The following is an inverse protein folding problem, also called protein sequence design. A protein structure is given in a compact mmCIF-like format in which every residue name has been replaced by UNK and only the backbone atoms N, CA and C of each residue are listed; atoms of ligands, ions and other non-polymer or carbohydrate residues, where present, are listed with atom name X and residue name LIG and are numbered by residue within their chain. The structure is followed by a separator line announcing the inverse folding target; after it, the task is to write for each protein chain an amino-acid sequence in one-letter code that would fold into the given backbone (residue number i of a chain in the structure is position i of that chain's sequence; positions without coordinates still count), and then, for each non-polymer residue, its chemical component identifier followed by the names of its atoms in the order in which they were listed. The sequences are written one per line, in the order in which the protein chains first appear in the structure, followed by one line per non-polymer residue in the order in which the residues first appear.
data_IF_027739258087
#
_entry.id   IF_027739258087
#
_cell.length_a   1.000
_cell.length_b   1.000
_cell.length_c   1.000
_cell.angle_alpha   90.00
_cell.angle_beta   90.00
_cell.angle_gamma   90.00
#
_symmetry.space_group_name_H-M   'P 1'
#
loop_
_entity.id
_entity.type
_entity.pdbx_description
1 polymer ?
#
# COMPACT_ATOMS: atom_id res chain seq x y z
N UNK A 1 -50.73 -28.49 -58.34
CA UNK A 1 -49.88 -29.41 -59.46
C UNK A 1 -48.99 -28.11 -59.50
N UNK A 2 -47.85 -28.76 -59.69
CA UNK A 2 -47.08 -29.50 -58.79
C UNK A 2 -45.48 -29.35 -59.12
N UNK A 3 -44.56 -30.26 -58.46
CA UNK A 3 -43.38 -30.34 -58.65
C UNK A 3 -41.84 -29.16 -58.59
N UNK A 4 -40.85 -29.69 -58.08
CA UNK A 4 -40.12 -30.49 -57.73
C UNK A 4 -39.54 -30.61 -57.04
N UNK A 5 -38.64 -31.91 -56.21
CA UNK A 5 -37.70 -32.34 -55.65
C UNK A 5 -36.37 -32.40 -56.22
N UNK A 6 -35.21 -31.43 -55.15
CA UNK A 6 -33.85 -31.81 -55.71
C UNK A 6 -33.53 -32.33 -54.37
N UNK A 7 -32.72 -33.83 -54.08
CA UNK A 7 -32.12 -34.05 -53.02
C UNK A 7 -30.60 -34.00 -53.32
N UNK A 8 -29.93 -33.43 -52.35
CA UNK A 8 -28.18 -34.13 -52.85
C UNK A 8 -28.08 -34.19 -50.91
N UNK A 9 -27.49 -35.35 -50.35
CA UNK A 9 -26.46 -35.38 -49.62
C UNK A 9 -25.09 -35.00 -49.51
N UNK A 10 -24.58 -34.44 -48.08
CA UNK A 10 -23.15 -34.41 -47.71
C UNK A 10 -23.24 -35.48 -46.50
N UNK A 11 -22.25 -36.31 -46.21
CA UNK A 11 -22.33 -36.98 -44.85
C UNK A 11 -21.67 -36.24 -44.32
N UNK A 12 -21.48 -36.05 -43.12
CA UNK A 12 -20.35 -35.96 -42.17
C UNK A 12 -20.51 -36.11 -41.17
N UNK A 13 -20.20 -37.57 -40.70
CA UNK A 13 -20.22 -37.94 -39.24
C UNK A 13 -19.10 -38.04 -38.64
N UNK A 14 -19.06 -37.57 -37.26
CA UNK A 14 -17.96 -37.50 -36.09
C UNK A 14 -18.56 -38.19 -34.81
N UNK A 15 -18.24 -39.61 -35.03
CA UNK A 15 -18.24 -40.27 -34.03
C UNK A 15 -17.50 -39.87 -32.48
N UNK A 16 -18.16 -39.95 -31.62
CA UNK A 16 -17.93 -39.65 -29.97
C UNK A 16 -16.58 -40.18 -29.33
N UNK A 17 -16.16 -39.64 -28.00
CA UNK A 17 -15.58 -39.89 -27.43
C UNK A 17 -15.60 -39.76 -25.91
N UNK A 18 -16.27 -40.40 -25.30
CA UNK A 18 -16.83 -40.29 -23.75
C UNK A 18 -15.02 -40.76 -23.33
N UNK A 19 -14.63 -39.91 -22.48
CA UNK A 19 -13.44 -40.31 -21.81
C UNK A 19 -13.47 -40.19 -20.21
N UNK A 20 -14.45 -41.15 -19.85
CA UNK A 20 -14.06 -41.80 -18.50
C UNK A 20 -12.79 -43.13 -18.45
N UNK A 21 -12.12 -42.05 -17.19
CA UNK A 21 -10.84 -42.85 -16.92
C UNK A 21 -11.17 -42.95 -15.54
N UNK A 22 -11.80 -44.06 -15.24
CA UNK A 22 -10.93 -45.21 -14.00
C UNK A 22 -9.92 -45.31 -13.83
N UNK A 23 -8.75 -45.17 -13.23
CA UNK A 23 -7.30 -46.07 -12.87
C UNK A 23 -7.56 -46.20 -11.38
N UNK A 24 -8.19 -47.32 -11.04
CA UNK A 24 -7.13 -47.85 -9.90
C UNK A 24 -5.62 -47.87 -9.97
N UNK A 25 -4.68 -47.42 -9.62
CA UNK A 25 -3.41 -47.49 -9.20
C UNK A 25 -2.87 -47.75 -8.09
N UNK A 26 -2.73 -48.55 -7.46
CA UNK A 26 -1.70 -48.27 -5.97
C UNK A 26 -0.51 -48.37 -6.26
N UNK A 27 0.28 -47.13 -5.96
CA UNK A 27 1.51 -46.91 -6.11
C UNK A 27 2.45 -48.31 -5.15
N UNK A 28 3.29 -49.12 -5.67
CA UNK A 28 3.90 -49.81 -5.35
C UNK A 28 5.20 -48.86 -5.21
N UNK A 29 5.84 -49.29 -3.80
CA UNK A 29 7.30 -48.41 -3.82
C UNK A 29 8.24 -49.15 -4.25
N UNK A 30 9.50 -48.47 -5.01
CA UNK A 30 10.43 -49.24 -5.29
C UNK A 30 11.77 -47.90 -4.50
N UNK A 31 12.59 -48.44 -4.03
CA UNK A 31 13.00 -47.71 -3.35
C UNK A 31 14.59 -46.47 -3.73
N UNK A 32 14.86 -45.31 -2.67
CA UNK A 32 16.07 -45.34 -2.42
C UNK A 32 16.34 -43.86 -3.50
N UNK A 33 15.92 -42.40 -3.51
CA UNK A 33 16.48 -41.07 -3.21
C UNK A 33 15.98 -40.49 -1.73
N UNK A 34 16.20 -40.52 -0.43
CA UNK A 34 15.42 -39.43 0.22
C UNK A 34 15.61 -38.06 0.14
N UNK A 35 14.63 -37.79 -0.91
CA UNK A 35 14.21 -36.07 -0.63
C UNK A 35 13.48 -36.05 0.81
N UNK A 36 14.09 -35.23 1.78
CA UNK A 36 13.11 -35.28 2.55
C UNK A 36 12.40 -33.97 2.73
N UNK A 37 11.20 -34.71 2.31
CA UNK A 37 10.12 -33.32 2.03
C UNK A 37 9.70 -33.03 3.81
N UNK A 38 10.78 -31.67 4.34
CA UNK A 38 9.92 -31.52 5.15
C UNK A 38 8.24 -30.78 5.06
N UNK A 39 7.61 -31.63 5.77
CA UNK A 39 5.96 -31.28 6.06
C UNK A 39 5.84 -29.73 6.94
N UNK A 40 6.04 -28.87 6.13
CA UNK A 40 6.31 -27.83 7.01
C UNK A 40 4.88 -27.43 8.24
N UNK A 41 4.92 -27.99 9.07
CA UNK A 41 3.90 -27.50 10.06
C UNK A 41 3.45 -26.28 10.19
N UNK A 42 2.42 -25.44 10.01
CA UNK A 42 2.01 -24.22 9.79
C UNK A 42 2.87 -23.85 11.61
N UNK A 43 4.15 -23.27 11.20
CA UNK A 43 4.60 -22.08 12.69
C UNK A 43 4.17 -21.40 12.75
N UNK A 44 3.46 -20.68 13.46
CA UNK A 44 3.56 -19.75 13.73
C UNK A 44 4.39 -18.04 13.36
N UNK A 45 4.10 -17.67 12.38
CA UNK A 45 4.89 -16.77 11.78
C UNK A 45 4.81 -15.44 12.23
N UNK A 46 6.17 -15.23 13.66
CA UNK A 46 5.94 -14.37 14.32
C UNK A 46 7.29 -13.54 14.43
N UNK A 47 8.25 -14.14 13.22
CA UNK A 47 9.74 -13.85 14.13
C UNK A 47 10.63 -13.41 12.80
N UNK A 48 9.57 -12.97 11.65
CA UNK A 48 9.79 -11.81 10.71
C UNK A 48 9.75 -10.50 10.56
N UNK A 49 10.87 -9.35 11.24
CA UNK A 49 10.22 -8.52 11.47
C UNK A 49 9.33 -7.18 10.43
N UNK A 50 8.27 -6.64 10.73
CA UNK A 50 7.56 -6.21 9.68
C UNK A 50 8.32 -5.15 8.48
N UNK A 51 7.72 -5.35 7.38
CA UNK A 51 8.40 -4.44 6.20
C UNK A 51 8.93 -2.70 6.32
N UNK A 52 10.01 -2.67 6.43
CA UNK A 52 10.64 -1.37 6.58
C UNK A 52 10.76 -0.86 7.88
N UNK A 53 10.38 -2.11 9.03
CA UNK A 53 10.62 -1.28 10.58
C UNK A 53 12.49 -1.71 10.26
N UNK A 54 12.91 -0.48 10.61
CA UNK A 54 14.53 -0.88 10.89
C UNK A 54 14.22 -0.28 12.47
N UNK A 55 15.90 -0.74 13.27
CA UNK A 55 15.98 -0.04 14.74
C UNK A 55 15.99 1.64 14.67
N UNK A 56 15.50 2.01 15.20
CA UNK A 56 14.92 3.48 16.00
C UNK A 56 16.59 4.27 15.73
N UNK A 57 16.67 5.09 15.38
CA UNK A 57 18.18 5.61 15.58
C UNK A 57 18.10 6.56 16.47
N UNK A 58 19.47 6.67 17.46
CA UNK A 58 19.49 7.80 18.42
C UNK A 58 18.98 9.18 18.03
N UNK A 59 18.14 9.81 18.92
CA UNK A 59 18.16 11.56 18.68
C UNK A 59 19.59 12.26 18.27
N UNK A 60 19.72 12.84 17.10
CA UNK A 60 20.65 13.36 17.02
C UNK A 60 20.82 14.24 17.08
N UNK A 61 21.60 15.18 17.56
CA UNK A 61 21.46 16.75 18.34
C UNK A 61 21.98 17.81 17.05
N UNK A 62 21.16 18.12 16.84
CA UNK A 62 21.69 19.68 15.84
C UNK A 62 20.24 20.46 15.08
N UNK A 63 20.57 21.58 14.49
CA UNK A 63 19.76 21.84 13.86
C UNK A 63 19.38 21.60 12.29
N UNK A 64 19.83 20.98 12.28
CA UNK A 64 19.84 19.67 10.93
C UNK A 64 18.13 19.51 10.50
N UNK A 65 17.12 19.02 9.38
CA UNK A 65 16.24 17.85 9.47
C UNK A 65 16.39 16.94 9.52
N UNK A 66 15.63 15.95 9.98
CA UNK A 66 15.62 14.60 10.57
C UNK A 66 16.17 13.74 9.04
N UNK A 67 15.68 14.25 8.12
CA UNK A 67 15.87 13.31 6.54
C UNK A 67 14.88 15.09 5.99
N UNK A 68 15.77 15.04 5.31
CA UNK A 68 15.90 16.00 3.64
C UNK A 68 16.10 14.94 2.42
N UNK A 69 15.03 14.87 1.24
CA UNK A 69 16.01 14.67 0.29
C UNK A 69 16.99 15.03 -0.58
N UNK A 70 17.92 14.05 -1.09
CA UNK A 70 19.04 15.23 -2.36
C UNK A 70 18.17 16.16 -3.16
N UNK A 71 16.99 15.91 -3.78
CA UNK A 71 16.70 17.31 -4.55
C UNK A 71 15.12 17.72 -3.97
N UNK A 72 14.95 19.11 -3.52
CA UNK A 72 13.42 19.21 -2.93
C UNK A 72 12.56 19.33 -4.31
N UNK A 73 11.29 19.45 -4.07
CA UNK A 73 10.15 19.94 -5.23
C UNK A 73 10.06 21.06 -5.60
N UNK A 74 10.41 21.57 -6.35
CA UNK A 74 10.20 23.06 -6.53
C UNK A 74 8.56 23.76 -6.18
N UNK A 75 7.83 22.80 -5.98
CA UNK A 75 6.50 23.40 -5.01
C UNK A 75 6.26 22.04 -4.10
N UNK A 76 5.95 22.89 -3.16
CA UNK A 76 5.72 22.03 -1.73
C UNK A 76 5.43 22.77 -0.67
N UNK A 77 4.70 22.15 0.00
CA UNK A 77 3.87 22.28 1.38
C UNK A 77 4.32 21.68 2.37
N UNK A 78 4.26 22.66 3.81
CA UNK A 78 4.70 22.17 5.28
C UNK A 78 3.92 21.64 5.76
N UNK A 79 3.20 20.69 6.08
CA UNK A 79 2.33 20.07 6.64
C UNK A 79 2.73 20.28 8.08
N UNK A 80 2.13 21.02 9.19
CA UNK A 80 2.30 21.24 10.54
C UNK A 80 0.95 21.25 11.21
N UNK A 81 1.42 20.83 13.07
CA UNK A 81 0.17 20.53 13.77
C UNK A 81 0.54 21.35 14.48
N UNK A 82 -0.96 21.76 15.69
CA UNK A 82 -0.77 22.53 16.94
C UNK A 82 0.19 22.22 17.66
N UNK A 83 0.62 20.92 17.96
CA UNK A 83 0.93 19.88 19.09
C UNK A 83 3.06 20.99 18.59
N UNK A 84 3.27 21.60 19.64
CA UNK A 84 4.79 22.23 19.24
C UNK A 84 6.03 21.50 19.64
N UNK A 85 5.73 20.20 19.87
CA UNK A 85 6.89 19.07 20.22
C UNK A 85 6.62 17.92 18.87
N UNK A 86 5.57 18.66 17.67
CA UNK A 86 5.68 17.43 16.64
C UNK A 86 6.38 17.56 15.62
N UNK A 87 6.83 16.89 14.98
CA UNK A 87 7.91 17.29 13.51
C UNK A 87 7.33 17.67 12.60
N UNK A 88 7.53 18.43 11.54
CA UNK A 88 7.26 19.01 10.36
C UNK A 88 7.29 18.09 9.64
N UNK A 89 6.44 18.34 8.52
CA UNK A 89 6.53 17.14 6.56
C UNK A 89 6.41 18.33 6.08
N UNK A 90 7.58 18.19 5.11
CA UNK A 90 7.45 19.16 4.02
C UNK A 90 7.27 18.10 2.71
N UNK A 91 6.41 18.18 1.31
CA UNK A 91 5.44 17.13 1.03
C UNK A 91 5.56 17.89 -0.30
N UNK A 92 6.01 17.17 -1.74
CA UNK A 92 5.69 18.00 -2.87
C UNK A 92 4.64 18.42 -3.27
N UNK A 93 4.34 19.08 -4.25
CA UNK A 93 2.84 19.42 -4.41
C UNK A 93 2.81 19.24 -6.02
N UNK A 94 2.14 17.92 -6.23
CA UNK A 94 1.73 17.82 -7.92
C UNK A 94 1.48 19.36 -8.67
N UNK A 95 1.77 19.40 -9.92
CA UNK A 95 1.32 20.67 -10.82
C UNK A 95 0.06 20.50 -10.75
N UNK A 96 -0.30 21.64 -10.72
CA UNK A 96 -2.09 22.08 -10.78
C UNK A 96 -2.81 21.64 -9.55
N UNK A 97 -2.65 21.11 -8.80
CA UNK A 97 -3.41 21.07 -7.10
C UNK A 97 -3.14 22.24 -6.38
N UNK A 98 -4.29 21.93 -5.65
CA UNK A 98 -4.23 23.40 -4.60
C UNK A 98 -3.96 22.69 -3.35
N UNK A 99 -3.51 23.89 -2.10
CA UNK A 99 -3.16 22.98 -1.03
C UNK A 99 -3.44 24.08 -0.24
N UNK A 100 -3.98 23.21 1.24
CA UNK A 100 -4.21 23.70 2.45
C UNK A 100 -3.23 23.39 3.69
N UNK A 101 -3.90 24.07 4.80
CA UNK A 101 -3.54 23.81 5.99
C UNK A 101 -4.90 22.55 6.64
N UNK A 102 -4.51 21.83 7.85
CA UNK A 102 -5.05 20.85 8.53
C UNK A 102 -5.75 21.77 9.45
N UNK A 103 -6.23 20.76 10.59
CA UNK A 103 -6.60 21.10 11.78
C UNK A 103 -6.93 19.75 12.77
N UNK A 104 -6.38 19.34 13.79
CA UNK A 104 -6.30 18.18 14.84
C UNK A 104 -4.64 17.60 14.30
N UNK A 105 -4.63 16.36 13.75
CA UNK A 105 -3.38 15.77 13.83
C UNK A 105 -3.37 15.82 12.23
N UNK A 106 -4.42 16.74 10.97
CA UNK A 106 -3.83 17.06 10.18
C UNK A 106 -3.29 18.13 9.70
N UNK A 107 -2.08 18.07 9.13
CA UNK A 107 -1.19 19.17 9.19
C UNK A 107 -1.27 19.52 7.89
N UNK A 108 -1.36 19.01 6.52
CA UNK A 108 -1.71 19.49 5.11
C UNK A 108 -3.05 18.89 4.61
N UNK A 109 -3.60 19.46 3.59
CA UNK A 109 -4.64 18.73 2.76
C UNK A 109 -4.26 19.20 1.22
N UNK A 110 -4.57 18.56 0.03
CA UNK A 110 -4.14 18.65 -0.96
C UNK A 110 -5.52 18.13 -2.39
N UNK A 111 -6.17 19.16 -2.79
CA UNK A 111 -6.76 18.54 -3.71
C UNK A 111 -6.24 18.68 -5.47
N UNK A 112 -6.57 17.07 -6.13
CA UNK A 112 -5.97 17.18 -7.33
C UNK A 112 -7.15 17.09 -8.29
N UNK A 113 -7.16 17.28 -9.79
CA UNK A 113 -7.65 16.47 -10.65
C UNK A 113 -8.23 15.53 -10.24
N UNK A 114 -9.65 15.06 -10.80
CA UNK A 114 -10.26 13.80 -10.89
C UNK A 114 -10.75 13.17 -9.77
N UNK A 115 -11.19 14.16 -8.64
CA UNK A 115 -11.68 13.71 -7.38
C UNK A 115 -10.32 13.38 -6.85
N UNK A 116 -9.21 13.42 -6.94
CA UNK A 116 -7.64 13.27 -6.61
C UNK A 116 -7.38 14.04 -4.68
N UNK A 117 -7.18 13.21 -4.10
CA UNK A 117 -6.71 14.07 -2.37
C UNK A 117 -5.79 13.36 -2.18
N UNK A 118 -4.95 14.30 -1.73
CA UNK A 118 -3.84 13.76 0.07
C UNK A 118 -4.30 14.59 0.76
N UNK A 119 -3.93 13.57 1.76
CA UNK A 119 -3.88 13.97 3.15
C UNK A 119 -2.29 13.75 4.33
N UNK A 120 -2.01 15.36 4.84
CA UNK A 120 -0.55 14.39 5.55
C UNK A 120 -0.79 14.96 7.14
N UNK A 121 -1.49 13.61 7.62
CA UNK A 121 -1.24 13.05 8.77
C UNK A 121 0.09 13.41 9.96
N UNK A 122 -0.04 13.92 10.77
CA UNK A 122 1.42 13.95 12.06
C UNK A 122 0.47 13.65 13.31
N UNK A 123 0.25 12.32 13.67
CA UNK A 123 -0.29 11.50 14.66
C UNK A 123 0.70 11.48 15.91
N UNK A 124 0.59 11.76 17.07
CA UNK A 124 1.62 11.23 18.11
C UNK A 124 1.37 9.89 18.44
N UNK A 125 1.90 9.45 18.86
CA UNK A 125 1.75 7.79 19.29
C UNK A 125 3.18 7.28 20.17
N UNK A 126 2.46 6.52 21.30
CA UNK A 126 3.65 5.95 21.96
C UNK A 126 3.77 4.19 21.71
N UNK A 127 3.21 3.75 20.66
CA UNK A 127 3.64 2.33 19.75
C UNK A 127 4.87 2.97 19.28
N UNK A 128 5.77 1.63 19.63
CA UNK A 128 6.97 1.41 18.55
C UNK A 128 6.12 1.20 17.30
N UNK A 129 7.38 1.44 16.11
CA UNK A 129 7.23 1.67 14.38
C UNK A 129 6.30 0.52 14.23
N UNK A 130 6.56 -0.75 14.79
CA UNK A 130 6.01 -2.47 13.72
C UNK A 130 4.43 -2.03 14.45
N UNK A 131 4.43 -1.60 15.66
CA UNK A 131 3.06 -1.57 16.50
C UNK A 131 2.30 -0.20 15.54
N UNK A 132 2.88 0.33 15.56
CA UNK A 132 2.10 2.57 14.64
C UNK A 132 1.64 1.17 13.63
N UNK A 133 2.73 0.81 12.97
CA UNK A 133 2.09 0.64 11.26
C UNK A 133 1.22 -0.62 11.32
N UNK A 134 1.07 -1.35 12.08
CA UNK A 134 -0.08 -1.99 11.91
C UNK A 134 -1.50 -1.16 12.54
N UNK A 135 -1.21 -0.82 13.38
CA UNK A 135 -2.52 0.05 14.09
C UNK A 135 -3.19 0.71 12.70
N UNK A 136 -2.04 1.53 11.94
CA UNK A 136 -2.74 2.00 10.71
C UNK A 136 -3.07 1.66 9.98
N UNK A 137 -2.62 0.56 9.16
CA UNK A 137 -3.17 -0.66 8.66
C UNK A 137 -4.81 -0.86 8.76
N UNK A 138 -4.49 -1.40 9.92
CA UNK A 138 -5.95 -1.79 10.68
C UNK A 138 -7.02 -0.95 10.95
N UNK A 139 -6.43 0.38 10.96
CA UNK A 139 -7.70 1.71 10.64
C UNK A 139 -7.77 2.02 9.46
N UNK A 140 -7.21 2.13 8.32
CA UNK A 140 -7.07 2.40 7.31
C UNK A 140 -8.17 1.50 6.56
N UNK A 141 -8.19 0.30 7.05
CA UNK A 141 -9.51 -1.10 6.45
C UNK A 141 -10.14 -0.80 7.44
N UNK A 142 -10.51 -0.25 8.54
CA UNK A 142 -11.40 -0.96 9.05
C UNK A 142 -13.15 -0.37 9.02
N UNK A 143 -13.23 0.09 7.93
CA UNK A 143 -14.62 1.05 6.92
C UNK A 143 -14.50 0.11 5.91
N UNK A 144 -14.16 -0.65 5.51
CA UNK A 144 -14.01 -0.93 3.91
C UNK A 144 -14.40 -2.85 3.97
N UNK A 145 -15.32 -2.87 3.33
CA UNK A 145 -16.21 -4.44 3.21
C UNK A 145 -15.30 -5.09 2.20
N UNK A 146 -14.51 -4.60 1.33
CA UNK A 146 -13.24 -4.99 0.08
C UNK A 146 -11.93 -4.30 0.39
N UNK A 147 -10.86 -4.88 0.34
CA UNK A 147 -9.67 -3.92 0.85
C UNK A 147 -8.92 -5.25 0.07
N UNK A 148 -8.58 -4.21 -0.98
CA UNK A 148 -6.58 -4.94 -0.97
C UNK A 148 -5.35 -4.04 -0.42
N UNK A 149 -4.35 -4.76 0.06
CA UNK A 149 -3.43 -4.09 0.91
C UNK A 149 -2.05 -5.38 0.43
N UNK A 150 -1.24 -4.07 0.07
CA UNK A 150 0.20 -4.44 -0.70
C UNK A 150 0.77 -3.37 0.61
N UNK A 151 1.89 -3.93 1.23
CA UNK A 151 2.69 -3.11 2.35
C UNK A 151 3.97 -3.53 1.39
N UNK A 152 4.87 -2.60 1.13
CA UNK A 152 6.21 -2.40 0.77
C UNK A 152 6.93 -1.76 2.05
N UNK A 153 8.58 -1.87 2.19
CA UNK A 153 9.32 -1.24 2.51
C UNK A 153 9.27 -0.11 2.53
N UNK A 154 9.49 0.92 3.17
CA UNK A 154 9.82 2.32 2.98
C UNK A 154 10.15 2.93 3.91
N UNK A 155 11.70 2.75 3.94
CA UNK A 155 12.83 3.41 5.26
C UNK A 155 12.88 4.72 4.37
N UNK A 156 13.15 5.55 5.48
CA UNK A 156 13.50 6.90 5.01
C UNK A 156 14.94 7.41 5.66
N UNK A 157 15.64 7.93 5.15
CA UNK A 157 16.60 8.42 5.81
C UNK A 157 17.29 7.95 7.45
N UNK A 158 17.03 6.77 7.42
CA UNK A 158 17.04 5.44 8.40
C UNK A 158 15.86 5.40 9.59
N UNK A 159 14.86 6.17 9.28
CA UNK A 159 13.51 5.66 9.84
C UNK A 159 12.44 4.40 9.83
N UNK A 160 12.21 4.01 10.30
CA UNK A 160 10.98 3.07 10.16
C UNK A 160 10.16 3.88 8.93
N UNK A 161 9.82 3.14 7.67
CA UNK A 161 9.13 3.50 7.25
C UNK A 161 8.20 2.38 6.07
N UNK A 162 6.67 2.66 5.62
CA UNK A 162 6.24 1.81 4.51
C UNK A 162 5.49 2.96 3.95
N UNK A 163 5.14 1.66 2.54
CA UNK A 163 4.49 2.17 1.55
C UNK A 163 3.70 1.47 1.38
N UNK A 164 2.22 1.61 1.50
CA UNK A 164 0.97 0.99 1.12
C UNK A 164 0.23 1.50 -0.07
N UNK A 165 -0.66 0.63 -0.46
CA UNK A 165 -0.87 0.59 -2.09
C UNK A 165 -2.19 -0.57 -2.02
N UNK A 166 -3.44 -0.23 -3.09
CA UNK A 166 -4.39 -1.11 -3.23
C UNK A 166 -5.69 0.12 -3.37
N UNK A 167 -6.81 -0.68 -3.11
CA UNK A 167 -7.84 -0.01 -3.16
C UNK A 167 -8.82 -0.65 -2.16
N UNK A 168 -9.99 0.29 -1.73
CA UNK A 168 -10.88 0.17 -0.22
C UNK A 168 -12.21 0.61 -1.50
N UNK A 169 -13.05 -0.39 -0.25
CA UNK A 169 -14.64 0.25 -0.52
C UNK A 169 -15.81 -0.73 0.48
N UNK A 170 -16.19 0.32 0.45
CA UNK A 170 -17.39 0.58 1.50
C UNK A 170 -19.02 -0.40 0.87
N UNK A 171 -18.79 -0.59 -0.22
CA UNK A 171 -19.84 -1.49 -1.14
C UNK A 171 -20.55 -0.14 -1.43
N UNK A 172 -20.55 0.80 -1.81
CA UNK A 172 -20.57 2.07 -2.17
C UNK A 172 -19.83 3.08 -3.35
N UNK A 173 -18.36 3.29 -2.66
CA UNK A 173 -17.69 3.98 -3.71
C UNK A 173 -16.63 3.02 -3.48
N UNK A 174 -15.89 3.09 -4.12
CA UNK A 174 -14.10 2.00 -4.63
C UNK A 174 -13.48 3.53 -4.84
N UNK A 175 -12.18 3.66 -3.88
CA UNK A 175 -11.17 4.16 -4.24
C UNK A 175 -10.07 3.36 -4.56
N UNK A 176 -8.87 4.19 -4.92
CA UNK A 176 -7.83 3.57 -5.09
C UNK A 176 -6.75 4.56 -4.41
N UNK A 177 -5.70 3.53 -3.93
CA UNK A 177 -4.87 4.60 -2.79
C UNK A 177 -3.53 4.16 -2.35
N UNK A 178 -2.67 5.21 -2.30
CA UNK A 178 -1.09 5.10 -1.99
C UNK A 178 -0.94 5.91 -0.95
N UNK A 179 -0.21 5.00 -0.11
CA UNK A 179 0.37 5.91 1.34
C UNK A 179 1.81 5.79 1.68
N UNK A 180 2.13 6.88 2.28
CA UNK A 180 3.64 6.64 2.75
C UNK A 180 3.33 7.10 4.37
N UNK A 181 4.10 5.89 5.28
CA UNK A 181 4.11 5.79 7.19
C UNK A 181 5.62 5.92 7.17
N UNK A 182 6.02 7.25 8.47
CA UNK A 182 6.78 6.76 8.80
C UNK A 182 6.97 7.45 10.14
N UNK A 183 7.88 6.33 11.06
CA UNK A 183 7.84 6.44 12.38
C UNK A 183 9.10 7.61 12.38
N UNK A 184 8.54 8.47 13.76
CA UNK A 184 9.34 9.83 13.96
C UNK A 184 9.41 9.42 15.45
N UNK A 185 10.71 9.38 15.85
CA UNK A 185 11.39 9.71 17.35
C UNK A 185 11.40 11.23 17.25
N UNK A 186 10.85 12.22 18.27
CA UNK A 186 11.37 13.36 18.62
C UNK A 186 11.85 13.68 19.91
N UNK A 187 12.40 12.64 20.79
CA UNK A 187 12.87 12.59 22.05
C UNK A 187 11.81 12.51 23.16
N UNK A 188 11.06 13.73 23.21
CA UNK A 188 9.61 13.25 24.34
C UNK A 188 8.50 12.57 23.66
N UNK A 189 8.39 12.60 22.82
CA UNK A 189 7.17 11.10 22.52
C UNK A 189 7.63 10.94 20.67
N UNK A 190 6.92 10.04 20.41
CA UNK A 190 7.32 9.17 19.28
C UNK A 190 5.91 10.11 17.80
N UNK A 191 5.94 10.22 16.67
CA UNK A 191 4.93 10.43 16.30
C UNK A 191 4.49 9.42 14.51
N UNK A 192 3.55 9.54 14.17
CA UNK A 192 3.45 8.48 12.42
C UNK A 192 3.01 10.20 11.60
N UNK A 193 3.85 9.99 11.17
CA UNK A 193 3.54 10.94 9.74
C UNK A 193 3.18 10.10 8.65
N UNK A 194 1.92 10.14 8.08
CA UNK A 194 1.20 9.81 7.07
C UNK A 194 0.69 10.30 6.17
N UNK A 195 1.31 10.66 4.93
CA UNK A 195 0.64 11.16 3.97
C UNK A 195 -0.45 10.03 3.08
N UNK A 196 -1.52 10.33 2.92
CA UNK A 196 -2.63 9.11 2.41
C UNK A 196 -2.75 9.93 1.31
N UNK A 197 -3.00 9.19 -0.02
CA UNK A 197 -3.92 9.71 -1.34
C UNK A 197 -4.58 8.77 -1.56
N UNK A 198 -5.70 9.39 -2.01
CA UNK A 198 -6.73 8.50 -2.72
C UNK A 198 -7.43 9.02 -3.82
N UNK A 199 -8.08 8.65 -5.12
CA UNK A 199 -8.95 8.43 -6.31
C UNK A 199 -9.86 7.91 -6.32
N UNK A 200 -11.39 8.17 -6.97
CA UNK A 200 -12.25 7.32 -7.13
C UNK A 200 -10.80 6.16 -8.42
N UNK A 201 -11.56 4.74 -8.15
CA UNK A 201 -10.73 3.79 -8.96
C UNK A 201 -10.78 3.89 -10.38
N UNK A 202 -11.48 4.93 -11.14
CA UNK A 202 -11.48 5.18 -12.33
C UNK A 202 -10.66 5.84 -12.84
N UNK A 203 -10.15 6.93 -12.20
CA UNK A 203 -9.83 8.25 -12.47
C UNK A 203 -8.29 8.13 -13.11
N UNK A 204 -7.86 9.09 -14.06
CA UNK A 204 -6.82 8.52 -15.34
C UNK A 204 -5.87 9.58 -14.46
N UNK A 205 -4.38 8.70 -14.79
CA UNK A 205 -3.29 9.03 -14.09
C UNK A 205 -3.02 9.41 -12.70
N UNK A 206 -3.59 8.53 -11.84
CA UNK A 206 -3.56 8.86 -10.56
C UNK A 206 -1.96 8.64 -9.79
N UNK A 207 -1.22 7.34 -10.38
CA UNK A 207 -0.41 6.74 -10.62
C UNK A 207 0.67 7.90 -10.16
N UNK A 208 1.40 8.76 -11.12
CA UNK A 208 2.41 9.95 -11.23
C UNK A 208 1.93 10.57 -10.47
N UNK A 209 1.09 11.29 -9.83
CA UNK A 209 1.07 12.60 -8.71
C UNK A 209 1.15 11.89 -7.29
N UNK A 210 0.24 10.47 -6.93
CA UNK A 210 0.49 9.45 -6.00
C UNK A 210 1.88 9.44 -5.76
N UNK A 211 2.67 8.86 -6.79
CA UNK A 211 4.08 8.68 -6.23
C UNK A 211 4.85 9.69 -5.81
N UNK A 212 5.02 10.86 -6.68
CA UNK A 212 5.27 12.35 -6.22
C UNK A 212 4.85 12.76 -4.81
N UNK A 213 3.58 12.29 -4.31
CA UNK A 213 3.32 13.22 -3.08
C UNK A 213 3.73 12.11 -1.88
N UNK A 214 3.89 10.93 -2.48
CA UNK A 214 4.41 9.66 -1.27
C UNK A 214 6.12 9.27 -1.38
N UNK A 215 6.66 10.25 -1.99
CA UNK A 215 8.11 9.86 -2.44
C UNK A 215 8.63 10.54 -1.47
N UNK A 216 9.86 10.53 -0.86
CA UNK A 216 10.92 11.37 0.05
C UNK A 216 10.83 12.32 0.34
N UNK A 217 10.17 12.71 1.13
CA UNK A 217 9.97 13.93 1.80
C UNK A 217 11.34 14.87 3.21
N UNK A 218 10.75 15.64 3.27
CA UNK A 218 11.89 16.50 4.36
C UNK A 218 11.05 16.20 6.05
N UNK A 219 11.93 15.82 6.45
CA UNK A 219 11.54 15.85 8.42
C UNK A 219 11.78 16.87 9.02
N UNK A 220 11.44 17.97 9.57
CA UNK A 220 12.16 18.92 10.32
C UNK A 220 11.75 18.97 11.91
N UNK A 221 12.82 18.41 12.92
CA UNK A 221 12.55 18.49 14.34
C UNK A 221 12.04 20.00 14.48
N UNK A 222 11.27 20.17 15.86
CA UNK A 222 10.99 21.23 16.40
C UNK A 222 11.97 22.02 16.92
#
# INVERSE_FOLDING_TARGET
MPRRLAVVALLAVLAGSACTRSSEGVPVAAPGAQQSASTTTATTGRDEPAPGVVPTPEPRPGPEPLCAPATLPPVRTVALVADPDAPTATVAVPDGWSMSGGNGDVGAELNGPAGMRAVVTIAATDADAETAFREYADQLTADSSITTLSVLPGEMCGLSGQTLLGILSDGTQTVQYRDRIVHVPTGERDYLIAVHVTAPSDAPGFDEPAALLTDDFEIGLP
#
